data_IF_682047862842
#
_entry.id   IF_682047862842
#
_cell.length_a   1.000
_cell.length_b   1.000
_cell.length_c   1.000
_cell.angle_alpha   90.00
_cell.angle_beta   90.00
_cell.angle_gamma   90.00
#
_symmetry.space_group_name_H-M   'P 1'
#
loop_
_entity.id
_entity.type
_entity.pdbx_description
1 polymer ?
#
# COMPACT_ATOMS: atom_id res chain seq x y z
N UNK A 1 -40.52 2.16 -30.41
CA UNK A 1 -40.44 2.12 -28.62
C UNK A 1 -39.33 1.76 -28.05
N UNK A 2 -38.09 2.90 -27.69
CA UNK A 2 -36.75 2.66 -28.02
C UNK A 2 -36.14 1.87 -26.52
N UNK A 3 -35.35 1.33 -26.23
CA UNK A 3 -34.94 0.25 -25.32
C UNK A 3 -34.80 1.07 -23.64
N UNK A 4 -34.78 0.49 -22.96
CA UNK A 4 -34.49 0.58 -21.54
C UNK A 4 -33.04 0.59 -21.10
N UNK A 5 -32.49 1.32 -20.58
CA UNK A 5 -30.83 1.44 -20.59
C UNK A 5 -30.36 0.52 -19.16
N UNK A 6 -30.02 -0.07 -19.37
CA UNK A 6 -29.61 -0.80 -17.89
C UNK A 6 -28.47 0.02 -17.20
N UNK A 7 -29.18 0.45 -16.53
CA UNK A 7 -27.88 0.92 -14.71
C UNK A 7 -27.45 0.15 -14.76
N UNK A 8 -26.18 0.75 -15.07
CA UNK A 8 -24.90 0.13 -14.63
C UNK A 8 -24.75 0.37 -13.12
N UNK A 9 -24.97 -0.73 -12.20
CA UNK A 9 -24.82 -0.64 -10.77
C UNK A 9 -23.87 -0.35 -10.28
N UNK A 10 -22.93 1.03 -10.26
CA UNK A 10 -21.14 1.40 -10.00
C UNK A 10 -21.39 1.00 -8.71
N UNK A 11 -20.93 -0.52 -8.64
CA UNK A 11 -20.62 -1.11 -7.29
C UNK A 11 -19.49 -0.36 -6.32
N UNK A 12 -20.11 0.52 -5.28
CA UNK A 12 -19.31 1.26 -4.48
C UNK A 12 -18.57 0.45 -4.50
N UNK A 13 -17.18 0.74 -4.43
CA UNK A 13 -16.02 0.23 -3.60
C UNK A 13 -16.12 0.46 -2.45
N UNK A 14 -15.71 -0.99 -1.73
CA UNK A 14 -16.60 -1.17 0.28
C UNK A 14 -15.16 0.08 0.66
N UNK A 15 -15.78 1.05 0.99
CA UNK A 15 -15.19 1.96 1.50
C UNK A 15 -14.69 1.55 2.97
N UNK A 16 -12.75 1.07 3.04
CA UNK A 16 -12.41 0.81 3.76
C UNK A 16 -12.45 1.22 5.42
N UNK A 17 -12.94 1.49 6.28
CA UNK A 17 -13.23 2.02 7.43
C UNK A 17 -11.93 1.93 8.52
N UNK A 18 -12.03 2.79 9.07
CA UNK A 18 -10.44 2.97 9.86
C UNK A 18 -10.99 2.36 11.14
N UNK A 19 -12.30 2.16 11.66
CA UNK A 19 -12.24 1.57 12.85
C UNK A 19 -12.15 0.12 12.60
N UNK A 20 -12.51 -0.60 11.14
CA UNK A 20 -11.92 -1.66 10.88
C UNK A 20 -10.48 -2.57 10.61
N UNK A 21 -9.65 -1.51 10.34
CA UNK A 21 -8.17 -1.49 10.19
C UNK A 21 -7.82 -1.33 11.74
N UNK A 22 -8.69 -0.59 12.52
CA UNK A 22 -7.94 -0.42 13.86
C UNK A 22 -8.43 -2.03 14.91
N UNK A 23 -9.71 -2.40 14.95
CA UNK A 23 -9.88 -3.81 15.09
C UNK A 23 -9.16 -4.97 14.58
N UNK A 24 -8.71 -5.05 13.19
CA UNK A 24 -7.80 -6.00 12.89
C UNK A 24 -6.31 -6.06 13.56
N UNK A 25 -6.10 -4.82 14.02
CA UNK A 25 -4.75 -4.68 14.26
C UNK A 25 -4.67 -4.78 15.75
N UNK A 26 -5.75 -4.83 16.25
CA UNK A 26 -5.32 -5.14 17.67
C UNK A 26 -5.86 -6.80 18.04
N UNK A 27 -6.62 -7.46 17.14
CA UNK A 27 -6.66 -8.40 17.24
C UNK A 27 -5.35 -9.20 16.50
N UNK A 28 -4.76 -9.33 15.87
CA UNK A 28 -3.06 -9.42 15.57
C UNK A 28 -2.30 -8.85 16.15
N UNK A 29 -2.26 -7.91 17.20
CA UNK A 29 -1.49 -7.36 18.06
C UNK A 29 -1.98 -8.63 19.86
N UNK A 30 -2.98 -9.13 19.60
CA UNK A 30 -3.52 -10.24 20.21
C UNK A 30 -3.07 -11.49 20.10
N UNK A 31 -2.99 -12.01 18.96
CA UNK A 31 -1.87 -12.77 18.34
C UNK A 31 -0.81 -13.21 18.51
N UNK A 32 0.13 -11.92 18.87
CA UNK A 32 1.29 -11.90 18.90
C UNK A 32 2.01 -11.16 17.46
N UNK A 33 0.82 -10.68 16.40
CA UNK A 33 1.60 -10.50 15.19
C UNK A 33 1.36 -8.81 15.36
N UNK A 34 2.43 -8.26 14.61
CA UNK A 34 2.42 -6.66 14.22
C UNK A 34 3.00 -6.69 12.96
N UNK A 35 1.73 -6.43 12.14
CA UNK A 35 1.73 -5.89 10.73
C UNK A 35 2.65 -4.74 10.43
N UNK A 36 3.04 -4.52 9.52
CA UNK A 36 4.11 -3.59 9.04
C UNK A 36 3.63 -1.99 8.44
N UNK A 37 3.06 -2.98 6.97
CA UNK A 37 2.54 -2.21 6.31
C UNK A 37 0.98 -2.49 5.86
N UNK A 38 0.20 -2.11 5.30
CA UNK A 38 -1.52 -2.41 4.87
C UNK A 38 -1.38 -2.12 3.34
N UNK A 39 -1.66 -2.71 1.95
CA UNK A 39 -1.73 -2.15 0.97
C UNK A 39 -3.21 -2.20 0.53
N UNK A 40 -3.98 -1.53 -0.12
CA UNK A 40 -5.30 -1.66 -0.98
C UNK A 40 -4.97 -1.70 -1.99
N UNK A 41 -5.54 -2.90 -2.72
CA UNK A 41 -5.27 -3.12 -4.12
C UNK A 41 -6.64 -2.67 -5.19
N UNK A 42 -6.73 -2.44 -6.51
CA UNK A 42 -7.79 -1.73 -7.32
C UNK A 42 -8.80 -2.51 -7.41
N UNK A 43 -8.72 -4.03 -6.99
CA UNK A 43 -9.64 -4.92 -7.23
C UNK A 43 -10.52 -4.54 -5.49
N UNK A 44 -10.17 -3.77 -4.73
CA UNK A 44 -10.71 -3.68 -2.98
C UNK A 44 -10.19 -4.76 -2.58
N UNK A 45 -9.22 -5.58 -2.49
CA UNK A 45 -9.04 -6.45 -1.40
C UNK A 45 -7.24 -5.63 -0.73
N UNK A 46 -7.55 -6.20 0.48
CA UNK A 46 -6.36 -5.51 1.14
C UNK A 46 -5.22 -6.68 1.54
N UNK A 47 -3.75 -6.16 1.50
CA UNK A 47 -2.53 -6.87 1.76
C UNK A 47 -2.14 -6.34 3.23
N UNK A 48 -2.24 -7.47 3.88
CA UNK A 48 -1.33 -6.99 5.41
C UNK A 48 0.41 -7.48 4.83
N UNK A 49 1.29 -6.40 5.47
CA UNK A 49 2.78 -7.24 5.24
C UNK A 49 3.10 -7.39 6.96
N UNK A 50 3.76 -8.43 7.18
CA UNK A 50 4.16 -8.48 8.54
C UNK A 50 5.62 -8.61 8.14
N UNK A 51 6.65 -9.22 6.91
CA UNK A 51 8.26 -8.15 7.35
C UNK A 51 8.77 -7.01 7.20
N UNK A 52 9.18 -6.83 7.91
CA UNK A 52 9.84 -4.97 8.30
C UNK A 52 9.91 -4.63 6.79
N UNK A 53 9.56 -3.62 6.29
CA UNK A 53 9.98 -3.15 4.99
C UNK A 53 11.79 -3.42 5.15
N UNK A 54 12.30 -3.59 3.91
CA UNK A 54 13.99 -4.06 4.28
C UNK A 54 14.53 -2.58 4.36
N UNK A 55 14.81 -2.13 5.96
CA UNK A 55 15.55 -0.61 6.49
C UNK A 55 16.21 -0.46 4.86
N UNK A 56 15.47 0.37 3.83
CA UNK A 56 15.94 1.20 2.76
C UNK A 56 17.02 1.47 3.69
N UNK A 57 18.58 1.39 3.27
CA UNK A 57 19.46 2.14 2.98
C UNK A 57 19.21 3.38 2.12
N UNK A 58 18.40 4.22 2.83
CA UNK A 58 18.17 5.54 1.82
C UNK A 58 19.37 6.08 1.87
N UNK A 59 20.60 5.91 2.85
CA UNK A 59 22.12 6.74 3.06
C UNK A 59 22.90 5.77 1.84
N UNK A 60 22.53 4.21 2.15
CA UNK A 60 23.42 3.40 0.98
C UNK A 60 23.22 4.24 -0.80
N UNK A 61 21.92 4.55 -1.08
CA UNK A 61 21.10 4.79 -2.41
C UNK A 61 21.32 6.09 -2.50
N UNK A 62 21.57 6.84 -1.42
CA UNK A 62 21.99 8.34 -1.78
C UNK A 62 23.33 8.46 -2.33
N UNK A 63 23.89 7.56 -1.46
CA UNK A 63 25.21 7.73 -1.77
C UNK A 63 25.50 7.26 -2.92
N UNK A 64 25.27 6.03 -3.60
CA UNK A 64 25.16 5.58 -4.90
C UNK A 64 24.55 6.75 -6.09
N UNK A 65 23.78 7.36 -5.49
CA UNK A 65 23.12 8.36 -6.31
C UNK A 65 24.08 9.74 -6.32
N UNK A 66 24.70 10.24 -5.45
CA UNK A 66 25.71 11.20 -5.18
C UNK A 66 26.84 10.92 -6.17
N UNK A 67 27.19 9.66 -5.74
CA UNK A 67 29.03 8.58 -6.66
C UNK A 67 28.50 9.02 -7.93
N UNK A 68 26.98 8.46 -8.30
CA UNK A 68 27.03 8.58 -9.77
C UNK A 68 27.32 9.66 -10.15
N UNK A 69 26.13 10.71 -9.85
CA UNK A 69 26.33 11.98 -10.25
C UNK A 69 27.64 12.87 -10.06
N UNK A 70 28.52 12.59 -9.51
CA UNK A 70 29.78 12.67 -9.50
C UNK A 70 30.90 12.35 -10.27
N UNK A 71 30.39 11.09 -11.38
CA UNK A 71 31.08 10.45 -11.90
C UNK A 71 30.53 10.40 -13.82
N UNK A 72 29.53 10.96 -13.49
CA UNK A 72 28.73 11.09 -14.83
C UNK A 72 27.98 12.18 -14.80
N UNK A 73 27.94 13.31 -14.07
CA UNK A 73 27.46 14.75 -14.14
C UNK A 73 28.64 15.33 -14.87
N UNK A 74 28.67 15.40 -16.15
CA UNK A 74 29.18 16.14 -17.51
C UNK A 74 28.01 17.21 -17.70
N UNK A 75 28.94 18.48 -17.35
CA UNK A 75 28.74 19.81 -17.46
C UNK A 75 27.72 20.59 -16.66
#
# INVERSE_FOLDING_TARGET
MTAANPQTRKNRRPTLRVRDVNATLEALKKSGMTPTALDTLPDGTFRWHFTPAPQSDETDLDRELAEFDKKHGYS
#
